data_IF_347208580137
#
_entry.id   IF_347208580137
#
_cell.length_a   1.000
_cell.length_b   1.000
_cell.length_c   1.000
_cell.angle_alpha   90.00
_cell.angle_beta   90.00
_cell.angle_gamma   90.00
#
_symmetry.space_group_name_H-M   'P 1'
#
loop_
_entity.id
_entity.type
_entity.pdbx_description
1 polymer ?
#
# COMPACT_ATOMS: atom_id res chain seq x y z
N UNK A 1 11.34 -3.27 13.19
CA UNK A 1 11.21 -2.37 12.25
C UNK A 1 12.03 -1.33 12.37
N UNK A 2 12.24 -0.68 13.29
CA UNK A 2 12.94 0.64 13.45
C UNK A 2 14.35 0.32 12.29
N UNK A 3 15.35 -0.57 12.59
CA UNK A 3 16.77 -1.18 12.22
C UNK A 3 16.24 -0.55 9.96
N UNK A 4 14.85 -0.77 9.89
CA UNK A 4 14.80 -0.72 8.39
C UNK A 4 14.97 0.93 7.85
N UNK A 5 14.34 1.52 8.45
CA UNK A 5 14.34 2.84 8.42
C UNK A 5 15.49 3.46 7.51
N UNK A 6 16.41 3.44 7.66
CA UNK A 6 17.92 4.16 6.77
C UNK A 6 17.84 3.66 5.58
N UNK A 7 17.45 2.66 5.26
CA UNK A 7 17.65 1.85 3.92
C UNK A 7 15.92 2.32 3.53
N UNK A 8 15.07 2.13 3.81
CA UNK A 8 13.71 2.78 3.27
C UNK A 8 13.54 4.38 3.27
N UNK A 9 14.26 4.68 3.42
CA UNK A 9 14.78 6.38 3.34
C UNK A 9 15.95 6.77 2.28
N UNK A 10 16.37 5.55 2.23
CA UNK A 10 17.79 5.56 1.05
C UNK A 10 17.78 6.32 -0.22
N UNK A 11 18.58 6.74 -0.66
CA UNK A 11 18.42 8.09 -2.10
C UNK A 11 18.22 7.04 -3.46
N UNK A 12 19.38 5.74 -2.73
CA UNK A 12 19.20 5.01 -4.45
C UNK A 12 17.94 3.59 -3.93
N UNK A 13 16.90 4.10 -5.37
CA UNK A 13 15.80 3.41 -5.22
C UNK A 13 16.00 2.13 -4.89
N UNK A 14 16.65 1.32 -5.95
CA UNK A 14 17.05 0.01 -5.44
C UNK A 14 17.26 -0.61 -4.57
N UNK A 15 17.79 -0.13 -2.85
CA UNK A 15 18.07 0.10 -1.88
C UNK A 15 16.59 -0.27 -1.39
N UNK A 16 16.02 0.88 -1.10
CA UNK A 16 14.27 1.05 -0.97
C UNK A 16 13.68 -0.11 -1.67
N UNK A 17 13.85 -1.01 -2.61
CA UNK A 17 12.93 -1.80 -3.07
C UNK A 17 13.31 -2.90 -2.10
N UNK A 18 14.44 -3.09 -2.01
CA UNK A 18 15.35 -4.65 -1.14
C UNK A 18 14.89 -4.55 0.32
N UNK A 19 14.37 -2.83 0.67
CA UNK A 19 14.40 -2.56 2.02
C UNK A 19 12.57 -3.43 1.98
N UNK A 20 12.24 -3.44 1.42
CA UNK A 20 10.19 -3.44 1.55
C UNK A 20 10.12 -4.87 1.54
N UNK A 21 11.00 -5.79 0.27
CA UNK A 21 11.01 -6.93 0.15
C UNK A 21 11.89 -7.16 1.67
N UNK A 22 12.83 -7.04 2.32
CA UNK A 22 13.52 -7.93 3.35
C UNK A 22 12.80 -7.96 4.48
N UNK A 23 11.38 -7.12 4.68
CA UNK A 23 10.97 -7.17 5.99
C UNK A 23 9.27 -7.99 5.52
N UNK A 24 9.27 -8.75 4.45
CA UNK A 24 8.03 -9.08 3.91
C UNK A 24 8.23 -10.12 4.67
N UNK A 25 8.73 -11.38 5.09
CA UNK A 25 8.68 -12.69 5.58
C UNK A 25 8.37 -12.44 6.80
N UNK A 26 8.70 -12.14 7.72
CA UNK A 26 8.68 -11.35 9.20
C UNK A 26 7.00 -10.98 9.53
N UNK A 27 6.59 -10.41 8.00
CA UNK A 27 4.96 -9.61 7.76
C UNK A 27 4.09 -10.70 7.82
N UNK A 28 4.23 -11.23 6.54
CA UNK A 28 3.55 -12.80 6.69
C UNK A 28 3.52 -13.69 8.01
N UNK A 29 4.66 -13.60 8.44
CA UNK A 29 4.60 -14.68 9.42
C UNK A 29 3.67 -13.93 10.84
N UNK A 30 3.48 -12.76 10.90
CA UNK A 30 3.25 -12.08 12.53
C UNK A 30 3.06 -10.84 11.57
N UNK A 31 1.82 -10.83 10.70
CA UNK A 31 0.70 -9.71 10.16
C UNK A 31 0.25 -9.04 11.19
N UNK A 32 -0.90 -9.09 12.20
CA UNK A 32 -1.52 -8.71 13.25
C UNK A 32 -0.67 -7.79 13.80
N UNK A 33 0.48 -8.44 14.26
CA UNK A 33 1.38 -7.27 14.83
C UNK A 33 2.05 -6.89 13.72
N UNK A 34 2.54 -6.53 12.84
CA UNK A 34 3.35 -5.71 12.03
C UNK A 34 2.41 -4.32 11.52
N UNK A 35 1.15 -4.90 11.46
CA UNK A 35 -0.26 -3.66 11.25
C UNK A 35 -0.27 -2.59 12.25
N UNK A 36 -0.26 -3.23 13.27
CA UNK A 36 -0.17 -2.57 14.57
C UNK A 36 1.09 -1.34 14.33
N UNK A 37 2.49 -2.23 14.13
CA UNK A 37 3.32 -0.88 14.19
C UNK A 37 3.19 0.12 12.94
N UNK A 38 2.99 -0.26 11.58
CA UNK A 38 2.73 0.64 10.61
C UNK A 38 2.21 1.88 11.04
N UNK A 39 1.36 1.85 11.75
CA UNK A 39 0.25 3.05 12.54
C UNK A 39 1.31 4.37 12.51
N UNK A 40 2.53 4.33 12.72
CA UNK A 40 3.47 5.83 12.79
C UNK A 40 4.22 6.10 11.46
N UNK A 41 4.36 5.30 10.62
CA UNK A 41 5.35 5.71 9.33
C UNK A 41 4.05 6.28 8.02
N UNK A 42 3.16 5.84 8.02
CA UNK A 42 2.53 6.06 7.41
C UNK A 42 1.94 7.88 7.38
N UNK A 43 1.98 8.25 8.45
CA UNK A 43 2.41 9.93 8.47
C UNK A 43 4.15 10.32 8.70
N UNK A 44 4.57 9.78 8.89
CA UNK A 44 6.48 10.53 8.55
C UNK A 44 6.29 11.32 7.47
N UNK A 45 7.45 12.57 7.85
CA UNK A 45 7.59 13.66 6.89
C UNK A 45 8.09 13.00 5.27
N UNK A 46 9.06 11.52 5.73
CA UNK A 46 9.75 11.20 4.38
C UNK A 46 8.88 10.35 3.38
N UNK A 47 8.54 10.65 2.10
CA UNK A 47 7.56 10.00 1.52
C UNK A 47 8.10 8.45 0.95
N UNK A 48 9.22 7.94 1.24
CA UNK A 48 9.69 6.77 1.24
C UNK A 48 9.82 6.20 2.20
N UNK A 49 9.52 6.13 3.82
CA UNK A 49 8.99 5.76 4.97
C UNK A 49 7.80 5.38 4.57
N UNK A 50 7.00 6.26 4.52
CA UNK A 50 5.25 6.17 4.28
C UNK A 50 4.97 5.09 2.76
N UNK A 51 6.02 5.31 2.07
CA UNK A 51 5.75 4.15 1.07
C UNK A 51 5.97 2.80 1.32
N UNK A 52 7.13 2.09 2.33
CA UNK A 52 7.53 1.46 3.43
C UNK A 52 6.21 -0.02 3.04
N UNK A 53 5.44 0.50 4.39
CA UNK A 53 4.28 -0.31 4.91
C UNK A 53 3.64 -0.63 3.61
N UNK A 54 3.02 0.46 2.96
CA UNK A 54 2.12 -0.11 1.33
C UNK A 54 3.05 -1.15 0.66
N UNK A 55 4.14 -0.53 0.49
CA UNK A 55 4.68 -1.88 -0.43
C UNK A 55 5.12 -3.44 -0.19
N UNK A 56 5.13 -3.23 1.64
CA UNK A 56 5.48 -4.32 2.18
C UNK A 56 4.59 -5.49 2.06
N UNK A 57 3.43 -4.54 2.52
CA UNK A 57 2.27 -5.30 2.69
C UNK A 57 0.72 -5.55 1.38
N UNK A 58 1.64 -5.38 0.18
CA UNK A 58 1.11 -6.03 -0.91
C UNK A 58 0.55 -7.20 -1.21
N UNK A 59 -0.97 -7.76 -1.83
CA UNK A 59 -1.11 -8.77 -1.23
C UNK A 59 -0.68 -9.98 -2.71
N UNK A 60 -0.70 -9.32 -3.52
CA UNK A 60 -0.43 -9.63 -5.05
C UNK A 60 0.71 -9.13 -5.61
N UNK A 61 1.81 -9.10 -5.34
CA UNK A 61 2.89 -8.15 -5.57
C UNK A 61 3.48 -9.05 -6.89
N UNK A 62 4.34 -8.77 -7.81
CA UNK A 62 4.82 -9.47 -8.87
C UNK A 62 6.21 -9.65 -8.78
N UNK A 63 6.67 -9.32 -7.42
CA UNK A 63 8.46 -9.03 -7.26
C UNK A 63 8.37 -10.07 -5.80
N UNK A 64 7.29 -10.21 -5.19
CA UNK A 64 7.69 -10.83 -4.06
C UNK A 64 6.14 -12.11 -3.53
N UNK A 65 6.88 -12.41 -2.80
CA UNK A 65 6.02 -13.99 -1.96
C UNK A 65 4.39 -13.11 -1.56
N UNK A 66 2.77 -13.62 -2.24
CA UNK A 66 1.75 -13.24 -1.96
C UNK A 66 1.71 -13.62 -0.40
N UNK A 67 1.30 -12.53 -0.01
CA UNK A 67 0.92 -12.46 1.38
C UNK A 67 -1.18 -12.98 1.39
N UNK A 68 -0.85 -14.34 1.71
CA UNK A 68 -2.34 -15.11 1.79
C UNK A 68 -3.58 -14.26 2.25
N UNK A 69 -3.60 -14.03 3.72
CA UNK A 69 -4.10 -13.26 4.23
C UNK A 69 -4.79 -12.21 4.24
N UNK A 70 -3.91 -11.33 3.22
CA UNK A 70 -4.49 -9.94 2.78
C UNK A 70 -5.02 -10.05 0.88
N UNK A 71 -4.84 -11.38 0.28
CA UNK A 71 -5.30 -11.87 -0.81
C UNK A 71 -6.98 -12.18 -0.27
N UNK A 72 -7.23 -12.89 0.77
CA UNK A 72 -8.40 -13.57 1.07
C UNK A 72 -9.30 -12.01 1.61
N UNK A 73 -8.78 -11.44 2.75
CA UNK A 73 -9.43 -10.65 3.36
C UNK A 73 -8.76 -9.01 3.19
N UNK A 74 -8.68 -8.06 2.52
CA UNK A 74 -7.85 -7.08 2.62
C UNK A 74 -8.65 -6.05 3.55
N UNK A 75 -9.55 -6.20 4.20
CA UNK A 75 -10.05 -5.12 4.75
C UNK A 75 -8.95 -4.61 6.48
N UNK A 76 -8.29 -5.42 6.48
CA UNK A 76 -7.10 -5.13 8.08
C UNK A 76 -6.05 -3.94 7.42
N UNK A 77 -5.64 -3.95 6.25
CA UNK A 77 -4.72 -2.74 5.62
C UNK A 77 -5.56 -1.50 5.28
N UNK A 78 -6.53 -1.34 5.30
CA UNK A 78 -7.37 -0.48 4.85
C UNK A 78 -7.29 1.34 5.48
N UNK A 79 -6.66 0.78 7.18
CA UNK A 79 -6.52 1.96 7.76
C UNK A 79 -4.96 2.40 7.44
N UNK A 80 -4.14 1.82 6.78
CA UNK A 80 -2.94 2.22 6.44
C UNK A 80 -3.36 3.37 5.18
N UNK A 81 -4.01 2.29 4.39
CA UNK A 81 -3.93 2.94 3.19
C UNK A 81 -4.89 4.47 2.97
N UNK A 82 -5.74 4.78 3.98
CA UNK A 82 -6.52 5.48 4.06
C UNK A 82 -5.62 7.03 4.91
N UNK A 83 -4.85 6.46 5.27
CA UNK A 83 -3.55 7.46 5.86
C UNK A 83 -2.86 8.43 4.53
N UNK A 84 -3.26 7.18 3.53
CA UNK A 84 -2.21 7.87 2.40
C UNK A 84 -3.38 8.01 1.27
N UNK A 85 -4.15 8.13 1.18
CA UNK A 85 -5.37 8.21 -0.20
C UNK A 85 -5.22 9.54 -0.70
N UNK A 86 -5.01 10.77 -0.17
CA UNK A 86 -4.94 11.60 -0.21
C UNK A 86 -3.03 12.44 -0.08
N UNK A 87 -1.71 11.41 -0.44
CA UNK A 87 -0.82 11.88 -0.20
C UNK A 87 -0.15 12.58 -1.33
N UNK A 88 0.58 13.67 -0.97
CA UNK A 88 0.92 14.57 -1.52
C UNK A 88 2.35 13.93 -3.08
N UNK A 89 2.87 13.34 -2.50
CA UNK A 89 4.22 12.34 -3.45
C UNK A 89 3.86 11.46 -4.37
N UNK A 90 3.63 11.40 -5.51
CA UNK A 90 3.53 10.25 -6.73
C UNK A 90 3.91 9.27 -5.91
N UNK A 91 4.96 8.97 -5.51
CA UNK A 91 5.51 7.34 -4.86
C UNK A 91 4.94 6.65 -4.33
N UNK A 92 4.18 7.43 -3.18
CA UNK A 92 3.23 7.16 -2.24
C UNK A 92 1.62 6.82 -2.97
N UNK A 93 1.71 7.52 -4.07
CA UNK A 93 0.18 7.41 -4.51
C UNK A 93 0.46 6.20 -5.55
N UNK A 94 1.35 5.35 -6.41
CA UNK A 94 1.40 4.89 -6.90
C UNK A 94 1.78 3.22 -6.16
N UNK A 95 2.23 3.22 -5.17
CA UNK A 95 2.22 2.46 -4.24
C UNK A 95 0.63 2.32 -4.12
N UNK A 96 0.05 2.90 -3.21
CA UNK A 96 -1.57 3.01 -3.14
C UNK A 96 -2.37 2.34 -3.84
N UNK A 97 -1.88 3.05 -5.33
CA UNK A 97 -3.01 2.59 -6.22
C UNK A 97 -2.17 1.22 -6.87
N UNK A 98 -1.17 0.62 -6.43
CA UNK A 98 -1.02 -0.92 -6.74
C UNK A 98 -1.11 -1.89 -5.82
N UNK A 99 -1.09 -1.35 -4.35
CA UNK A 99 -1.97 -2.52 -3.58
C UNK A 99 -3.48 -2.64 -3.68
N UNK A 100 -4.17 -1.86 -4.58
CA UNK A 100 -5.64 -2.03 -4.44
C UNK A 100 -5.58 -2.38 -5.87
N UNK A 101 -4.86 -2.55 -7.16
CA UNK A 101 -4.89 -2.99 -7.97
C UNK A 101 -4.72 -4.40 -7.56
N UNK A 102 -3.69 -4.52 -6.47
CA UNK A 102 -3.35 -6.22 -6.58
C UNK A 102 -4.35 -6.91 -5.84
N UNK A 103 -5.08 -5.91 -5.10
CA UNK A 103 -6.24 -6.57 -3.96
C UNK A 103 -7.36 -6.92 -4.74
N UNK A 104 -7.36 -6.31 -6.12
CA UNK A 104 -8.70 -6.05 -7.30
C UNK A 104 -8.71 -7.22 -7.88
N UNK A 105 -7.69 -8.24 -7.93
CA UNK A 105 -7.35 -9.68 -8.61
C UNK A 105 -8.39 -10.64 -7.79
N UNK A 106 -8.70 -10.23 -6.30
CA UNK A 106 -9.12 -11.35 -5.88
C UNK A 106 -10.63 -10.97 -5.21
N UNK A 107 -10.51 -9.43 -4.91
CA UNK A 107 -11.43 -8.53 -4.18
C UNK A 107 -11.75 -7.45 -4.81
N UNK A 108 -12.49 -7.39 -6.14
CA UNK A 108 -12.69 -6.52 -6.75
C UNK A 108 -13.68 -5.93 -6.77
N UNK A 109 -15.07 -6.37 -5.86
CA UNK A 109 -16.01 -5.73 -5.57
C UNK A 109 -15.50 -4.41 -4.01
N UNK A 110 -14.82 -5.44 -3.87
CA UNK A 110 -14.34 -4.30 -2.26
C UNK A 110 -12.90 -3.16 -2.56
N UNK A 111 -12.78 -3.05 -3.72
CA UNK A 111 -11.82 -2.26 -4.17
C UNK A 111 -12.56 -1.08 -4.62
N UNK A 112 -13.94 -1.50 -5.71
CA UNK A 112 -14.89 -0.94 -6.18
C UNK A 112 -15.47 0.09 -5.13
N UNK A 113 -15.71 -0.38 -4.21
CA UNK A 113 -16.55 0.00 -2.97
C UNK A 113 -15.45 1.21 -2.25
N UNK A 114 -13.99 0.73 -1.92
CA UNK A 114 -13.03 1.69 -1.31
C UNK A 114 -13.26 3.38 -2.08
N UNK A 115 -12.60 2.77 -3.45
CA UNK A 115 -12.58 4.13 -4.42
C UNK A 115 -13.81 4.76 -4.68
N UNK A 116 -15.01 4.10 -4.27
CA UNK A 116 -16.49 5.35 -4.49
C UNK A 116 -16.66 6.25 -3.69
N UNK A 117 -15.85 5.47 -2.59
CA UNK A 117 -16.00 5.96 -0.86
C UNK A 117 -15.10 7.24 -0.61
N UNK A 118 -13.89 6.71 -1.42
CA UNK A 118 -12.59 7.93 -1.50
C UNK A 118 -12.91 8.97 -2.72
N UNK A 119 -13.80 8.97 -3.77
CA UNK A 119 -14.18 9.82 -4.48
C UNK A 119 -15.22 10.95 -3.97
N UNK A 120 -16.24 10.63 -2.98
CA UNK A 120 -17.27 10.97 -2.63
C UNK A 120 -16.66 11.84 -1.16
N UNK A 121 -15.56 11.10 -0.50
CA UNK A 121 -15.05 11.64 0.65
C UNK A 121 -13.98 13.44 0.19
N UNK A 122 -13.09 13.44 -1.04
CA UNK A 122 -12.31 13.71 -1.43
C UNK A 122 -11.93 14.51 -2.84
N UNK A 123 -12.23 15.40 -3.19
CA UNK A 123 -12.28 15.85 -4.35
C UNK A 123 -10.62 16.37 -5.35
N UNK A 124 -9.37 15.92 -4.19
CA UNK A 124 -8.23 16.41 -4.48
C UNK A 124 -8.08 14.87 -6.06
N UNK A 125 -6.74 15.87 -6.48
CA UNK A 125 -6.12 15.50 -7.32
C UNK A 125 -5.10 14.05 -7.38
N UNK A 126 -5.07 13.70 -6.28
CA UNK A 126 -4.08 13.34 -5.31
C UNK A 126 -4.76 12.05 -5.67
N UNK A 127 -6.14 11.65 -4.52
CA UNK A 127 -6.92 10.58 -4.73
C UNK A 127 -7.52 10.39 -5.91
N UNK A 128 -8.09 11.32 -7.17
CA UNK A 128 -8.70 10.96 -7.95
C UNK A 128 -7.53 9.84 -9.13
N UNK A 129 -6.46 10.39 -9.25
CA UNK A 129 -5.13 9.20 -9.36
C UNK A 129 -4.86 7.94 -8.89
N UNK A 130 -5.35 8.36 -7.79
CA UNK A 130 -4.98 6.76 -6.59
C UNK A 130 -6.02 6.02 -7.52
N UNK A 131 -7.26 6.69 -7.53
CA UNK A 131 -8.40 5.98 -7.75
C UNK A 131 -8.30 5.09 -9.34
N UNK A 132 -8.38 6.43 -10.33
CA UNK A 132 -8.21 6.05 -11.49
C UNK A 132 -7.28 4.71 -11.88
N UNK A 133 -5.86 4.74 -11.41
CA UNK A 133 -4.84 3.87 -11.50
C UNK A 133 -5.51 2.40 -10.41
N UNK A 134 -5.85 2.27 -9.57
CA UNK A 134 -6.09 1.69 -8.58
C UNK A 134 -7.09 0.50 -9.81
N UNK A 135 -8.73 1.46 -10.46
CA UNK A 135 -9.00 0.84 -11.00
C UNK A 135 -8.94 0.13 -12.25
N UNK A 136 -7.56 0.83 -12.85
CA UNK A 136 -7.31 0.67 -14.42
C UNK A 136 -7.46 -1.23 -15.44
N UNK A 137 -7.39 -2.00 -14.34
CA UNK A 137 -7.51 -3.19 -14.60
C UNK A 137 -9.44 -3.95 -14.06
N UNK A 138 -10.10 -3.08 -13.70
CA UNK A 138 -11.61 -3.55 -13.39
C UNK A 138 -12.45 -3.15 -13.81
N UNK A 139 -11.82 -2.28 -14.85
CA UNK A 139 -13.07 -1.47 -15.53
C UNK A 139 -13.16 -2.46 -17.10
N UNK A 140 -12.59 -3.68 -17.31
CA UNK A 140 -13.25 -4.54 -18.14
C UNK A 140 -13.67 -5.57 -17.95
N UNK A 141 -14.42 -5.48 -17.09
CA UNK A 141 -15.48 -6.88 -16.37
C UNK A 141 -16.97 -6.24 -16.54
#
# INVERSE_FOLDING_TARGET
>A
MAGIRPYAADPHFGVREIAWMAVREPIIRELSAALACFKGWVTDADPHIRRLDIEATRPVGVWAKHIAALKEEPAPVLPLLEAVCSDPAKYVQDSVSNWLNDAGKTNPNWVLQVCKRWQEQSESKQTKRIVTRATRNLLSL
#
